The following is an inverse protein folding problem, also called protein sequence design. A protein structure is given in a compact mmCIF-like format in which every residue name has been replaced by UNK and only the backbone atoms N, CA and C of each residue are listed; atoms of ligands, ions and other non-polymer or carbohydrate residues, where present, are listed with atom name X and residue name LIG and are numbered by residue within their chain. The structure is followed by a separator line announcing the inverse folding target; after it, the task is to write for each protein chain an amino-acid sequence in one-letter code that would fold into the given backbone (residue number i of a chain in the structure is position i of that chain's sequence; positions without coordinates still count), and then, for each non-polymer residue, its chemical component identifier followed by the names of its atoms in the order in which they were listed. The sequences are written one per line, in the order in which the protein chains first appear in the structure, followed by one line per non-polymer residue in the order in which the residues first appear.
data_IF_596593301755
#
_entry.id   IF_596593301755
#
_cell.length_a   1.000
_cell.length_b   1.000
_cell.length_c   1.000
_cell.angle_alpha   90.00
_cell.angle_beta   90.00
_cell.angle_gamma   90.00
#
_symmetry.space_group_name_H-M   'P 1'
#
loop_
_entity.id
_entity.type
_entity.pdbx_description
1 polymer ?
#
# COMPACT_ATOMS: atom_id res chain seq x y z
N UNK A 1 52.29 35.81 36.01
CA UNK A 1 52.37 34.44 35.62
C UNK A 1 52.43 34.84 34.30
N UNK A 2 53.40 34.44 33.57
CA UNK A 2 53.92 34.56 32.08
C UNK A 2 52.75 33.45 31.35
N UNK A 3 51.92 33.51 30.45
CA UNK A 3 51.30 33.14 29.14
C UNK A 3 52.32 32.83 27.79
N UNK A 4 52.53 31.26 28.20
CA UNK A 4 53.56 30.48 26.82
C UNK A 4 52.39 30.70 25.66
N UNK A 5 53.33 30.72 24.36
CA UNK A 5 52.85 30.60 22.98
C UNK A 5 52.04 28.99 23.21
N UNK A 6 52.46 28.50 24.02
CA UNK A 6 51.54 26.67 23.95
C UNK A 6 50.43 26.73 24.55
N UNK A 7 50.12 27.75 25.56
CA UNK A 7 48.77 28.41 26.34
C UNK A 7 47.63 28.95 24.93
N UNK A 8 48.45 29.40 23.88
CA UNK A 8 46.97 29.85 22.90
C UNK A 8 46.94 29.08 22.17
N UNK A 9 47.79 27.71 21.80
CA UNK A 9 47.51 26.70 20.74
C UNK A 9 46.47 26.02 20.84
N UNK A 10 46.10 25.75 22.59
CA UNK A 10 44.95 25.21 23.12
C UNK A 10 43.66 25.25 23.01
N UNK A 11 43.51 26.85 22.76
CA UNK A 11 42.60 27.25 22.83
C UNK A 11 41.54 27.78 21.80
N UNK A 12 42.25 26.99 20.61
CA UNK A 12 41.20 27.65 19.09
C UNK A 12 41.42 26.04 18.50
N UNK A 13 41.29 25.11 19.13
CA UNK A 13 40.54 24.10 18.36
C UNK A 13 39.31 23.26 19.17
N UNK A 14 38.31 24.08 19.96
CA UNK A 14 36.87 23.95 20.09
C UNK A 14 36.48 24.30 19.31
N UNK A 15 36.11 25.26 18.38
CA UNK A 15 34.73 24.67 17.23
C UNK A 15 34.56 24.11 16.84
N UNK A 16 33.93 23.23 17.17
CA UNK A 16 33.51 21.96 16.44
C UNK A 16 32.50 22.51 15.89
N UNK A 17 32.46 22.91 14.37
CA UNK A 17 31.00 23.31 13.77
C UNK A 17 30.56 21.88 13.66
N UNK A 18 29.52 21.48 14.34
CA UNK A 18 28.66 20.41 13.97
C UNK A 18 27.60 20.81 12.89
N UNK A 19 28.32 20.67 12.01
CA UNK A 19 27.08 20.45 11.10
C UNK A 19 26.11 19.76 10.96
N UNK A 20 25.20 19.83 11.55
CA UNK A 20 23.93 18.92 11.36
C UNK A 20 23.33 19.17 10.51
N UNK A 21 23.68 17.83 9.50
CA UNK A 21 23.42 17.61 8.51
C UNK A 21 21.39 17.00 8.55
N UNK A 22 20.77 18.31 8.81
CA UNK A 22 19.44 17.79 8.81
C UNK A 22 19.16 16.75 7.65
N UNK A 23 18.85 15.54 7.74
CA UNK A 23 18.31 14.86 6.52
C UNK A 23 17.02 15.04 6.34
N UNK A 24 16.27 16.31 5.74
CA UNK A 24 15.58 16.54 5.33
C UNK A 24 14.82 15.56 4.56
N UNK A 25 14.14 14.89 5.51
CA UNK A 25 12.80 13.63 4.83
C UNK A 25 12.07 14.70 3.66
N UNK A 26 12.39 14.44 2.58
CA UNK A 26 11.72 15.41 1.43
C UNK A 26 10.60 14.02 1.66
N UNK A 27 9.27 14.51 1.80
CA UNK A 27 8.23 13.79 2.14
C UNK A 27 7.73 14.21 0.76
N UNK A 28 7.96 13.07 -0.27
CA UNK A 28 7.32 13.39 -1.73
C UNK A 28 5.86 13.31 -1.16
N UNK A 29 5.31 14.14 -1.69
CA UNK A 29 3.68 15.22 -1.66
C UNK A 29 3.12 14.17 -2.93
N UNK A 30 2.41 12.96 -2.42
CA UNK A 30 1.82 12.51 -3.53
C UNK A 30 1.09 13.21 -4.44
N UNK A 31 1.11 12.81 -6.06
CA UNK A 31 0.30 13.54 -7.12
C UNK A 31 -0.75 13.31 -6.49
N UNK A 32 -1.98 14.55 -6.99
CA UNK A 32 -3.23 13.81 -6.68
C UNK A 32 -3.27 13.15 -8.35
N UNK A 33 -4.18 12.24 -8.04
CA UNK A 33 -5.06 11.46 -9.19
C UNK A 33 -6.37 12.16 -9.63
N UNK A 34 -5.83 12.47 -10.68
CA UNK A 34 -6.88 13.51 -11.54
C UNK A 34 -7.96 12.01 -12.54
N UNK A 35 -8.61 12.71 -13.55
CA UNK A 35 -8.66 11.61 -14.84
C UNK A 35 -8.05 11.02 -15.18
N UNK A 36 -8.06 9.30 -15.53
CA UNK A 36 -7.49 8.41 -15.28
C UNK A 36 -7.68 7.30 -16.17
N UNK A 37 -7.44 6.50 -17.29
CA UNK A 37 -7.19 5.42 -17.86
C UNK A 37 -6.19 4.51 -17.82
N UNK A 38 -6.47 3.32 -17.54
CA UNK A 38 -5.69 2.52 -17.24
C UNK A 38 -6.19 1.31 -18.48
N UNK A 39 -5.30 1.20 -19.69
CA UNK A 39 -5.50 -0.22 -20.72
C UNK A 39 -5.11 -1.41 -20.01
N UNK A 40 -6.02 -2.52 -19.92
CA UNK A 40 -5.26 -3.63 -19.01
C UNK A 40 -3.96 -4.07 -20.36
N UNK A 41 -4.06 -3.95 -21.30
CA UNK A 41 -2.56 -4.74 -22.31
C UNK A 41 -1.68 -3.77 -21.83
N UNK A 42 -1.59 -2.59 -21.61
CA UNK A 42 -0.84 -1.50 -21.52
C UNK A 42 0.17 -1.52 -19.67
N UNK A 43 -1.25 -1.59 -19.24
CA UNK A 43 -0.90 -2.48 -17.82
C UNK A 43 0.99 -3.05 -17.12
N UNK A 44 1.71 -2.60 -16.62
CA UNK A 44 2.59 -3.04 -16.07
C UNK A 44 2.52 -4.65 -15.25
N UNK A 45 3.08 -5.81 -15.68
CA UNK A 45 2.72 -7.19 -14.55
C UNK A 45 3.92 -7.28 -14.13
N UNK A 46 3.84 -6.91 -12.61
CA UNK A 46 4.84 -7.23 -11.59
C UNK A 46 4.43 -9.16 -11.33
N UNK A 47 5.38 -9.86 -11.29
CA UNK A 47 5.45 -11.04 -10.95
C UNK A 47 5.32 -10.97 -8.77
N UNK A 48 4.84 -12.17 -8.71
CA UNK A 48 4.68 -12.02 -7.20
C UNK A 48 5.14 -13.41 -7.17
N UNK A 49 5.41 -14.54 -5.96
CA UNK A 49 5.31 -15.85 -5.66
C UNK A 49 4.04 -16.74 -5.55
N UNK A 50 3.16 -15.66 -5.24
CA UNK A 50 2.15 -15.98 -5.28
C UNK A 50 1.05 -15.72 -6.99
N UNK A 51 1.50 -15.32 -7.50
CA UNK A 51 0.96 -15.01 -8.70
C UNK A 51 1.82 -13.45 -9.64
N UNK A 52 0.85 -12.54 -9.42
CA UNK A 52 1.01 -10.62 -10.26
C UNK A 52 0.25 -10.47 -9.49
N UNK A 53 0.94 -8.66 -9.47
CA UNK A 53 -0.46 -7.73 -9.28
C UNK A 53 -0.11 -6.31 -10.93
N UNK A 54 -1.15 -5.37 -10.97
CA UNK A 54 -0.63 -4.91 -11.64
C UNK A 54 -1.44 -3.36 -11.13
N UNK A 55 0.00 -2.38 -10.77
CA UNK A 55 -0.94 -1.09 -9.96
C UNK A 55 -1.60 -0.41 -11.13
N UNK A 56 -2.60 0.59 -10.56
CA UNK A 56 -3.08 1.31 -11.09
C UNK A 56 -2.74 2.82 -10.68
N UNK A 57 -3.24 3.05 -9.58
CA UNK A 57 -2.97 4.23 -8.82
C UNK A 57 -2.72 4.26 -7.41
N UNK A 58 -1.89 5.19 -6.63
CA UNK A 58 -1.75 5.29 -5.17
C UNK A 58 -1.92 6.93 -5.38
N UNK A 59 -2.88 7.65 -4.36
CA UNK A 59 -2.28 9.11 -4.08
C UNK A 59 -3.98 9.71 -3.61
N UNK A 60 -3.54 10.65 -3.11
CA UNK A 60 -5.23 11.64 -2.91
C UNK A 60 -5.93 11.76 -4.62
N UNK A 61 -6.79 11.57 -4.08
CA UNK A 61 -8.16 12.63 -4.82
C UNK A 61 -8.53 14.01 -4.53
N UNK A 62 -9.69 14.60 -5.57
CA UNK A 62 -9.74 15.34 -5.08
C UNK A 62 -11.01 15.44 -3.60
N UNK A 63 -10.78 14.19 -3.29
CA UNK A 63 -11.74 13.92 -2.40
C UNK A 63 -11.73 13.02 -1.00
N UNK A 64 -10.62 12.22 -1.48
CA UNK A 64 -10.16 11.19 -0.89
C UNK A 64 -8.53 11.35 -0.13
N UNK A 65 -8.50 11.30 1.50
CA UNK A 65 -7.09 11.03 1.24
C UNK A 65 -5.75 10.39 0.87
N UNK A 66 -6.59 9.58 0.27
CA UNK A 66 -5.33 8.36 -0.24
C UNK A 66 -7.07 7.60 -1.11
N UNK A 67 -6.33 7.22 -2.54
CA UNK A 67 -7.00 5.99 -3.41
C UNK A 67 -5.68 5.23 -3.60
N UNK A 68 -5.91 4.03 -3.36
CA UNK A 68 -4.92 2.84 -3.78
C UNK A 68 -5.69 1.77 -4.33
N UNK A 69 -5.51 1.52 -5.71
CA UNK A 69 -6.01 0.64 -6.92
C UNK A 69 -4.84 -0.61 -7.66
N UNK A 70 -5.35 -1.62 -7.22
CA UNK A 70 -4.33 -2.28 -8.36
C UNK A 70 -5.28 -3.80 -8.56
N UNK A 71 -4.83 -4.05 -9.37
CA UNK A 71 -5.23 -5.71 -9.67
C UNK A 71 -4.27 -6.85 -9.80
N UNK A 72 -4.98 -7.74 -8.82
CA UNK A 72 -4.25 -8.72 -8.69
C UNK A 72 -4.22 -9.85 -9.46
N UNK A 73 -3.77 -11.03 -9.64
CA UNK A 73 -3.92 -12.48 -10.31
C UNK A 73 -3.15 -13.27 -9.18
N UNK A 74 -3.84 -14.15 -9.00
CA UNK A 74 -3.60 -15.49 -8.05
C UNK A 74 -3.27 -16.89 -8.66
N UNK A 75 -2.29 -17.57 -8.60
CA UNK A 75 -2.51 -19.23 -9.13
C UNK A 75 -3.47 -19.95 -8.60
N UNK A 76 -3.81 -21.23 -8.85
CA UNK A 76 -4.54 -21.79 -7.84
C UNK A 76 -4.15 -22.18 -6.61
N UNK A 77 -4.89 -22.48 -5.26
CA UNK A 77 -4.78 -22.97 -4.52
C UNK A 77 -4.04 -21.45 -3.13
N UNK A 78 -3.56 -20.55 -3.95
CA UNK A 78 -3.15 -19.20 -3.60
C UNK A 78 -3.70 -18.25 -2.92
N UNK A 79 -3.42 -17.41 -1.74
CA UNK A 79 -3.68 -16.26 -1.35
C UNK A 79 -2.81 -15.14 -1.42
N UNK A 80 -3.22 -14.15 -1.57
CA UNK A 80 -1.98 -12.59 -1.35
C UNK A 80 -1.12 -13.06 -0.14
N UNK A 81 -2.25 -13.19 1.11
CA UNK A 81 -1.58 -12.81 2.38
C UNK A 81 -2.53 -13.06 2.80
N UNK A 82 -2.54 -13.86 4.93
CA UNK A 82 -3.06 -14.28 5.68
C UNK A 82 -4.59 -13.33 5.97
N UNK A 83 -5.58 -13.48 6.19
CA UNK A 83 -6.78 -12.83 6.73
C UNK A 83 -6.21 -12.10 7.43
N UNK A 84 -6.47 -10.63 7.80
CA UNK A 84 -6.31 -9.56 8.33
C UNK A 84 -7.32 -8.66 8.27
N UNK A 85 -7.01 -7.29 9.18
CA UNK A 85 -7.87 -5.91 9.00
C UNK A 85 -6.94 -4.86 8.48
N UNK A 86 -7.50 -3.76 8.58
CA UNK A 86 -6.63 -2.34 8.04
C UNK A 86 -7.69 -1.27 7.87
N UNK A 87 -7.65 -0.21 8.59
CA UNK A 87 -8.39 1.07 8.78
C UNK A 87 -9.29 1.15 7.14
N UNK A 88 -8.72 1.38 6.31
CA UNK A 88 -9.07 1.50 4.98
C UNK A 88 -10.70 0.73 4.68
N UNK A 89 -11.81 1.49 3.86
CA UNK A 89 -12.39 0.33 3.64
C UNK A 89 -11.90 0.11 2.04
N UNK A 90 -12.36 -1.35 2.00
CA UNK A 90 -12.12 -1.62 0.58
C UNK A 90 -13.12 -2.57 -0.22
N UNK A 91 -13.11 -2.40 -1.62
CA UNK A 91 -14.20 -3.20 -2.75
C UNK A 91 -12.95 -3.93 -3.35
N UNK A 92 -13.46 -5.06 -3.47
CA UNK A 92 -12.97 -6.48 -4.38
C UNK A 92 -14.20 -6.32 -5.30
N UNK A 93 -13.54 -6.42 -6.75
CA UNK A 93 -14.31 -6.58 -7.60
C UNK A 93 -13.43 -7.95 -8.54
N UNK A 94 -14.42 -9.60 -8.07
CA UNK A 94 -13.61 -10.48 -9.12
C UNK A 94 -14.11 -10.31 -10.61
N UNK A 95 -13.09 -10.52 -11.74
CA UNK A 95 -12.99 -10.25 -13.05
C UNK A 95 -12.76 -11.90 -13.30
N UNK A 96 -12.26 -12.45 -13.10
CA UNK A 96 -12.05 -14.13 -13.58
C UNK A 96 -12.13 -15.28 -12.05
N UNK A 97 -11.89 -16.35 -12.57
CA UNK A 97 -11.60 -17.35 -11.50
C UNK A 97 -12.88 -17.73 -10.86
N UNK A 98 -12.29 -18.34 -9.54
CA UNK A 98 -13.44 -18.54 -8.50
C UNK A 98 -12.23 -18.57 -6.66
N UNK A 99 -13.18 -17.56 -5.96
CA UNK A 99 -12.44 -17.21 -4.55
C UNK A 99 -13.29 -17.59 -3.45
N UNK A 100 -12.67 -17.53 -2.50
CA UNK A 100 -13.24 -17.99 -1.22
C UNK A 100 -13.16 -16.60 -0.76
N UNK A 101 -13.68 -15.64 -0.12
CA UNK A 101 -13.22 -14.69 0.64
C UNK A 101 -14.04 -14.73 1.99
N UNK A 102 -13.41 -14.54 3.25
CA UNK A 102 -13.64 -14.24 4.64
C UNK A 102 -14.50 -13.13 4.72
N UNK A 103 -15.47 -13.16 5.54
CA UNK A 103 -16.55 -11.67 5.55
C UNK A 103 -17.58 -12.24 6.97
N UNK A 104 -17.58 -11.49 8.01
CA UNK A 104 -18.51 -11.85 9.21
C UNK A 104 -17.77 -13.25 9.92
N UNK A 105 -16.91 -13.43 9.45
CA UNK A 105 -16.24 -14.74 10.43
C UNK A 105 -16.70 -16.07 9.59
N UNK A 106 -16.82 -15.95 8.41
CA UNK A 106 -17.29 -16.82 7.38
C UNK A 106 -17.06 -17.51 6.33
N UNK A 107 -16.17 -18.23 5.28
CA UNK A 107 -15.64 -18.18 4.03
C UNK A 107 -16.93 -18.53 3.12
N UNK A 108 -17.07 -17.26 2.32
CA UNK A 108 -18.27 -17.43 1.04
C UNK A 108 -17.36 -17.52 -0.45
N UNK A 109 -17.82 -18.71 -1.23
CA UNK A 109 -17.45 -18.68 -2.26
C UNK A 109 -18.52 -17.90 -3.31
N UNK A 110 -17.04 -17.37 -4.43
CA UNK A 110 -17.54 -16.35 -5.05
C UNK A 110 -16.99 -16.41 -6.59
N UNK A 111 -17.41 -16.24 -7.73
CA UNK A 111 -17.15 -16.21 -9.05
C UNK A 111 -17.10 -14.74 -9.66
N UNK A 112 -16.84 -14.80 -10.97
CA UNK A 112 -16.78 -13.71 -11.63
C UNK A 112 -18.27 -13.16 -11.91
N UNK A 113 -18.06 -11.38 -11.84
CA UNK A 113 -18.80 -10.19 -11.21
C UNK A 113 -19.02 -10.27 -10.14
N UNK A 114 -18.79 -11.01 -9.07
CA UNK A 114 -19.02 -10.79 -7.65
C UNK A 114 -18.18 -9.64 -7.09
N UNK A 115 -18.78 -8.86 -6.06
CA UNK A 115 -18.62 -7.52 -5.27
C UNK A 115 -18.07 -8.53 -3.72
N UNK A 116 -17.28 -7.35 -3.44
CA UNK A 116 -16.90 -7.88 -1.70
C UNK A 116 -16.82 -6.30 -1.59
N UNK A 117 -17.53 -5.90 -0.10
CA UNK A 117 -16.86 -5.10 0.43
C UNK A 117 -16.09 -5.46 1.56
N UNK A 118 -15.25 -4.90 2.16
CA UNK A 118 -14.74 -4.91 3.29
C UNK A 118 -14.42 -3.96 3.91
N UNK A 119 -15.33 -3.31 5.41
CA UNK A 119 -15.65 -2.51 5.80
C UNK A 119 -14.31 -2.13 7.11
N UNK A 120 -14.26 -0.61 7.53
CA UNK A 120 -12.96 -0.52 7.95
C UNK A 120 -12.80 -1.92 9.34
N UNK A 121 -11.62 -1.67 9.65
CA UNK A 121 -10.90 -2.87 10.73
C UNK A 121 -11.82 -4.32 11.00
N UNK A 122 -12.48 -4.49 9.62
CA UNK A 122 -13.07 -5.81 9.80
C UNK A 122 -12.28 -6.87 9.34
N UNK A 123 -12.19 -7.85 9.84
CA UNK A 123 -11.49 -8.99 9.43
C UNK A 123 -11.59 -9.58 8.23
N UNK A 124 -10.98 -9.82 7.16
CA UNK A 124 -11.24 -10.21 6.13
C UNK A 124 -10.11 -10.93 5.00
N UNK A 125 -10.03 -11.86 4.26
CA UNK A 125 -9.36 -12.71 3.33
C UNK A 125 -9.64 -13.02 1.90
N UNK A 126 -9.43 -13.21 0.98
CA UNK A 126 -9.43 -13.97 0.16
C UNK A 126 -8.08 -15.18 -0.63
N UNK A 127 -8.50 -16.00 -1.02
CA UNK A 127 -7.97 -17.23 -1.74
C UNK A 127 -8.54 -17.68 -2.32
N UNK A 128 -7.83 -18.23 -3.90
CA UNK A 128 -8.54 -18.80 -4.89
C UNK A 128 -8.59 -20.43 -4.82
N UNK A 129 -9.78 -20.53 -4.75
CA UNK A 129 -10.05 -21.59 -4.74
C UNK A 129 -10.75 -22.82 -5.91
N UNK A 130 -10.30 -22.05 -6.86
CA UNK A 130 -10.48 -22.51 -8.31
C UNK A 130 -9.12 -23.77 -8.60
N UNK A 131 -9.44 -24.18 -10.15
CA UNK A 131 -8.35 -24.84 -10.74
C UNK A 131 -7.77 -23.77 -11.99
N UNK A 132 -8.03 -22.65 -12.12
CA UNK A 132 -7.18 -21.59 -12.85
C UNK A 132 -6.91 -20.59 -12.03
N UNK A 133 -5.89 -19.49 -12.49
CA UNK A 133 -6.01 -18.74 -11.98
C UNK A 133 -7.47 -17.68 -11.70
N UNK A 134 -7.55 -16.79 -10.88
CA UNK A 134 -8.13 -15.84 -10.21
C UNK A 134 -7.52 -14.33 -10.34
N UNK A 135 -8.23 -13.96 -11.09
CA UNK A 135 -7.85 -12.18 -11.39
C UNK A 135 -8.96 -10.98 -11.01
N UNK A 136 -8.50 -10.13 -9.63
CA UNK A 136 -9.46 -9.19 -8.97
C UNK A 136 -9.00 -7.70 -8.94
N UNK A 137 -9.98 -6.96 -9.12
CA UNK A 137 -9.73 -5.72 -8.81
C UNK A 137 -9.88 -5.49 -7.38
N UNK A 138 -8.39 -4.65 -6.79
CA UNK A 138 -8.86 -3.95 -5.30
C UNK A 138 -8.81 -2.23 -5.35
N UNK A 139 -9.62 -1.91 -4.84
CA UNK A 139 -10.08 -0.23 -4.83
C UNK A 139 -10.07 -0.53 -3.32
N UNK A 140 -8.67 0.41 -2.50
CA UNK A 140 -8.94 1.13 -1.47
C UNK A 140 -8.86 2.57 -0.89
N UNK A 141 -8.96 2.99 0.27
CA UNK A 141 -9.30 4.02 -0.24
C UNK A 141 -9.20 4.68 1.75
N UNK A 142 -9.11 6.15 1.82
CA UNK A 142 -8.94 6.79 3.40
C UNK A 142 -9.95 8.18 3.38
N UNK A 143 -10.26 8.52 3.96
CA UNK A 143 -11.30 9.91 4.21
C UNK A 143 -10.43 10.32 5.48
N UNK A 144 -10.95 11.96 5.86
CA UNK A 144 -10.25 12.54 7.17
C UNK A 144 -11.65 11.48 8.43
N UNK A 145 -12.34 11.05 8.47
CA UNK A 145 -12.91 10.29 9.01
C UNK A 145 -12.50 8.35 9.53
N UNK A 146 -11.91 8.26 8.96
CA UNK A 146 -10.78 6.82 8.69
C UNK A 146 -9.96 6.80 10.28
N UNK A 147 -10.71 5.62 11.03
CA UNK A 147 -10.06 5.36 11.88
C UNK A 147 -7.97 5.34 11.84
N UNK A 148 -7.69 6.30 12.59
CA UNK A 148 -6.22 5.95 12.96
C UNK A 148 -5.80 4.59 13.39
N UNK A 149 -4.78 4.19 12.70
CA UNK A 149 -4.50 3.10 13.23
C UNK A 149 -3.25 3.08 14.62
#
# INVERSE_FOLDING_TARGET
MRITRRDMVVALSAVAVTCSAGVLAQTRTKTIIGPSVWDWNAMKVTPTDVGAVRSLGNGPTATLDDLEMHVTTLKPGQTSHAPHKHPNEELVIIRDGIVETLSDGVWKRLGPGSVIFNASNSLHGLRNVGTTNTTYHVINWTTPATPKS
#
